data_IF_279570005810
#
_entry.id   IF_279570005810
#
_cell.length_a   1.000
_cell.length_b   1.000
_cell.length_c   1.000
_cell.angle_alpha   90.00
_cell.angle_beta   90.00
_cell.angle_gamma   90.00
#
_symmetry.space_group_name_H-M   'P 1'
#
loop_
_entity.id
_entity.type
_entity.pdbx_description
1 polymer ?
#
# COMPACT_ATOMS: atom_id res chain seq x y z
N UNK A 1 -10.14 -9.80 1.34
CA UNK A 1 -8.79 -9.88 1.54
C UNK A 1 -8.50 -9.04 -0.21
N UNK A 2 -7.19 -8.12 -0.56
CA UNK A 2 -6.90 -8.59 -1.76
C UNK A 2 -7.07 -9.15 -2.73
N UNK A 3 -7.00 -10.41 -2.47
CA UNK A 3 -7.03 -12.11 -3.33
C UNK A 3 -8.83 -11.98 -3.44
N UNK A 4 -9.73 -11.41 -3.01
CA UNK A 4 -10.98 -11.83 -3.21
C UNK A 4 -11.36 -10.49 -4.17
N UNK A 5 -10.61 -9.59 -4.36
CA UNK A 5 -10.35 -8.75 -5.53
C UNK A 5 -9.53 -9.02 -7.06
N UNK A 6 -9.31 -10.51 -6.90
CA UNK A 6 -8.34 -10.96 -8.20
C UNK A 6 -6.87 -10.52 -7.83
N UNK A 7 -6.54 -10.01 -6.75
CA UNK A 7 -4.95 -9.84 -7.07
C UNK A 7 -4.45 -10.10 -5.83
N UNK A 8 -3.39 -11.64 -6.45
CA UNK A 8 -2.84 -12.20 -5.54
C UNK A 8 -1.76 -11.35 -4.91
N UNK A 9 -0.87 -11.11 -3.91
CA UNK A 9 0.32 -10.36 -3.57
C UNK A 9 1.38 -11.77 -2.63
N UNK A 10 2.00 -12.03 -2.83
CA UNK A 10 3.06 -13.08 -2.02
C UNK A 10 3.69 -12.21 -0.83
N UNK A 11 4.19 -12.71 0.06
CA UNK A 11 5.17 -12.43 1.00
C UNK A 11 6.52 -11.50 0.58
N UNK A 12 7.05 -12.09 -0.41
CA UNK A 12 8.04 -11.94 -0.89
C UNK A 12 7.94 -10.48 -1.23
N UNK A 13 7.15 -10.34 -2.01
CA UNK A 13 6.65 -8.99 -2.76
C UNK A 13 6.12 -7.68 -1.71
N UNK A 14 5.23 -8.34 -0.78
CA UNK A 14 4.13 -7.33 0.07
C UNK A 14 5.23 -6.86 1.31
N UNK A 15 6.23 -7.30 1.54
CA UNK A 15 6.91 -6.52 2.95
C UNK A 15 7.99 -6.11 2.37
N UNK A 16 8.96 -6.08 0.84
CA UNK A 16 9.93 -5.22 0.74
C UNK A 16 9.37 -3.92 0.20
N UNK A 17 7.74 -4.05 -0.37
CA UNK A 17 7.01 -2.68 -0.82
C UNK A 17 6.60 -2.64 0.51
N UNK A 18 6.60 -2.88 1.45
CA UNK A 18 6.10 -1.87 3.18
C UNK A 18 6.95 -1.15 3.92
N UNK A 19 8.58 -2.06 3.84
CA UNK A 19 9.73 -1.73 4.21
C UNK A 19 10.07 0.08 3.45
N UNK A 20 10.19 -0.56 1.95
CA UNK A 20 10.26 1.09 1.22
C UNK A 20 9.10 1.93 1.03
N UNK A 21 7.89 1.59 1.45
CA UNK A 21 7.01 2.85 1.96
C UNK A 21 7.41 3.59 3.13
N UNK A 22 7.83 2.73 4.47
CA UNK A 22 8.40 3.34 5.31
C UNK A 22 9.67 4.26 5.59
N UNK A 23 10.76 3.52 4.51
CA UNK A 23 11.97 4.02 4.12
C UNK A 23 11.49 5.77 3.58
N UNK A 24 10.42 5.48 2.56
CA UNK A 24 10.30 7.08 1.84
C UNK A 24 9.35 7.61 3.20
N UNK A 25 9.16 7.83 4.22
CA UNK A 25 8.26 8.30 5.42
C UNK A 25 6.58 8.34 4.93
N UNK A 26 6.13 7.50 4.26
CA UNK A 26 4.52 7.18 3.50
C UNK A 26 4.26 6.40 4.76
N UNK A 27 4.71 5.18 5.40
CA UNK A 27 3.95 4.50 6.66
C UNK A 27 4.99 4.71 8.01
N UNK A 28 4.25 4.71 8.55
CA UNK A 28 4.98 4.36 10.58
C UNK A 28 4.59 3.16 10.43
N UNK A 29 5.38 2.28 11.58
CA UNK A 29 5.38 1.20 11.89
C UNK A 29 5.01 0.82 13.66
N UNK A 30 4.67 0.15 14.02
CA UNK A 30 4.35 -0.18 15.61
C UNK A 30 4.71 -1.49 15.95
N UNK A 31 5.52 -2.19 17.01
CA UNK A 31 5.47 -3.25 17.27
C UNK A 31 4.51 -3.47 18.07
N UNK A 32 3.79 -4.48 18.21
CA UNK A 32 2.99 -4.89 19.27
C UNK A 32 3.64 -6.48 19.98
N UNK A 33 4.17 -6.41 20.92
CA UNK A 33 4.60 -7.26 22.06
C UNK A 33 3.43 -8.04 22.71
N UNK A 34 2.39 -7.55 22.57
CA UNK A 34 1.33 -8.32 23.87
C UNK A 34 1.09 -9.88 23.15
N UNK A 35 1.69 -10.55 22.10
CA UNK A 35 1.74 -11.82 21.42
C UNK A 35 2.74 -12.65 21.54
N UNK A 36 2.39 -13.99 22.04
CA UNK A 36 3.74 -14.69 21.63
C UNK A 36 4.54 -14.48 20.80
N UNK A 37 4.31 -13.68 19.45
CA UNK A 37 5.39 -13.99 18.76
C UNK A 37 5.05 -12.61 18.74
N UNK A 38 5.99 -11.27 18.24
CA UNK A 38 6.09 -9.70 18.19
C UNK A 38 5.62 -9.67 16.39
N UNK A 39 4.47 -8.92 16.94
CA UNK A 39 4.11 -8.23 15.10
C UNK A 39 4.29 -7.32 14.73
N UNK A 40 4.26 -6.60 13.58
CA UNK A 40 4.80 -5.47 13.10
C UNK A 40 3.45 -4.89 12.11
N UNK A 41 3.33 -3.97 12.70
CA UNK A 41 1.94 -3.08 12.11
C UNK A 41 2.43 -2.01 11.12
N UNK A 42 1.54 -2.08 10.20
CA UNK A 42 1.95 -0.65 9.36
C UNK A 42 0.62 -0.13 9.40
N UNK A 43 0.79 1.94 9.51
CA UNK A 43 -0.12 2.43 10.10
C UNK A 43 0.41 3.92 8.82
N UNK A 44 -0.95 4.47 7.81
CA UNK A 44 -0.32 5.20 6.59
C UNK A 44 0.25 6.59 7.37
N UNK A 45 0.92 7.45 7.29
CA UNK A 45 1.98 8.44 7.88
C UNK A 45 1.30 9.77 7.71
N UNK A 46 1.48 10.92 8.39
CA UNK A 46 0.89 11.92 7.79
C UNK A 46 0.81 12.72 6.51
N UNK A 47 1.95 12.08 6.26
CA UNK A 47 3.06 12.36 4.62
C UNK A 47 2.41 11.54 4.13
N UNK A 48 2.24 10.41 4.24
CA UNK A 48 1.26 8.79 3.42
C UNK A 48 -0.22 9.62 3.00
N UNK A 49 -0.99 10.18 3.87
CA UNK A 49 -2.15 10.87 3.82
C UNK A 49 -2.82 11.75 3.12
N UNK A 50 -1.46 12.76 2.87
CA UNK A 50 -1.06 14.30 2.00
C UNK A 50 -1.07 13.09 -0.09
N UNK A 51 -0.21 12.76 0.66
CA UNK A 51 0.49 12.04 -1.18
C UNK A 51 -1.30 11.07 -1.52
N UNK A 52 -1.74 10.26 -0.72
CA UNK A 52 -2.35 9.61 -1.44
C UNK A 52 -3.35 9.82 -2.39
N UNK A 53 -4.52 10.86 -2.11
CA UNK A 53 -5.29 11.14 -2.76
C UNK A 53 -4.78 11.65 -4.18
N UNK A 54 -3.23 12.14 -4.49
CA UNK A 54 -2.51 12.25 -5.75
C UNK A 54 -2.49 11.17 -6.15
N UNK A 55 -1.82 9.91 -5.67
CA UNK A 55 -1.60 8.68 -6.38
C UNK A 55 -3.07 7.79 -6.81
N UNK A 56 -3.91 7.95 -6.04
CA UNK A 56 -5.34 7.78 -6.42
C UNK A 56 -5.78 8.22 -8.01
N UNK A 57 -5.38 9.68 -7.76
CA UNK A 57 -6.04 10.43 -8.86
C UNK A 57 -5.32 9.86 -10.21
N UNK A 58 -3.86 10.09 -9.67
CA UNK A 58 -2.94 9.56 -10.87
C UNK A 58 -3.81 8.01 -11.41
N UNK A 59 -3.62 7.12 -10.73
CA UNK A 59 -3.78 5.63 -11.39
C UNK A 59 -5.40 5.78 -12.23
N UNK A 60 -6.60 6.49 -11.38
CA UNK A 60 -7.72 6.54 -12.10
C UNK A 60 -7.22 7.44 -13.58
N UNK A 61 -6.50 8.39 -13.85
CA UNK A 61 -6.20 8.99 -14.92
C UNK A 61 -5.92 7.97 -15.95
N UNK A 62 -5.01 7.13 -15.07
CA UNK A 62 -4.29 5.80 -16.31
C UNK A 62 -5.35 4.51 -16.39
N UNK A 63 -6.18 4.05 -15.36
CA UNK A 63 -7.18 3.54 -16.27
C UNK A 63 -7.97 3.98 -16.81
N UNK A 64 -8.51 5.47 -17.14
CA UNK A 64 -9.59 6.25 -17.67
C UNK A 64 -8.77 6.12 -19.18
N UNK A 65 -7.91 6.52 -19.60
CA UNK A 65 -7.22 6.45 -20.46
C UNK A 65 -7.09 4.80 -20.90
N UNK A 66 -6.50 3.90 -20.58
CA UNK A 66 -6.93 2.95 -20.76
C UNK A 66 -8.06 2.23 -21.31
N UNK A 67 -9.10 2.32 -20.32
CA UNK A 67 -10.31 1.97 -20.93
C UNK A 67 -11.28 2.70 -22.25
N UNK A 68 -10.16 4.04 -22.94
CA UNK A 68 -10.71 4.61 -23.89
C UNK A 68 -9.78 4.02 -25.31
N UNK A 69 -8.45 3.62 -25.33
CA UNK A 69 -7.98 2.09 -25.73
C UNK A 69 -8.54 1.16 -26.13
N UNK A 70 -9.48 0.29 -25.30
CA UNK A 70 -10.01 -0.83 -25.09
C UNK A 70 -11.41 -0.48 -25.90
N UNK A 71 -12.30 0.81 -26.06
CA UNK A 71 -13.30 0.63 -26.89
C UNK A 71 -13.20 0.84 -28.08
#
# INVERSE_FOLDING_TARGET
>A
QLSDQGLEVDQGTLYPLLRRLETQGLLESVWKLEEARPRRYYIISAEGKKILPKLKKEWSDIVSVMKKMLA
#
